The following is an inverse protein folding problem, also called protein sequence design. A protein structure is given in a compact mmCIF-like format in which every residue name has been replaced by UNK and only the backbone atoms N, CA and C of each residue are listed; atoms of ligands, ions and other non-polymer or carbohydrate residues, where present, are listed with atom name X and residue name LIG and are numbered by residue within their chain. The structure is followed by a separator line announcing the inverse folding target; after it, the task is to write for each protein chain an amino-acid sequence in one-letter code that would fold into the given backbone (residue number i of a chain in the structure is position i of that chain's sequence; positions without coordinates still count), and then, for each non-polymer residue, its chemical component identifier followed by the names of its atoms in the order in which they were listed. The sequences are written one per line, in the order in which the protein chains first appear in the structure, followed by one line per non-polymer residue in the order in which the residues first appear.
data_IF_005490312469
#
_entry.id   IF_005490312469
#
_cell.length_a   1.000
_cell.length_b   1.000
_cell.length_c   1.000
_cell.angle_alpha   90.00
_cell.angle_beta   90.00
_cell.angle_gamma   90.00
#
_symmetry.space_group_name_H-M   'P 1'
#
loop_
_entity.id
_entity.type
_entity.pdbx_description
1 polymer ?
#
# COMPACT_ATOMS: atom_id res chain seq x y z
N UNK A 1 -0.76 12.26 5.49
CA UNK A 1 -1.14 12.31 6.96
C UNK A 1 -1.39 13.40 7.22
N UNK A 2 -3.16 13.77 7.81
CA UNK A 2 -3.30 14.37 8.55
C UNK A 2 -2.94 15.57 10.13
N UNK A 3 -2.89 16.58 10.09
CA UNK A 3 -2.49 17.04 11.48
C UNK A 3 -3.52 16.18 12.61
N UNK A 4 -2.49 15.58 13.47
CA UNK A 4 -3.41 15.07 14.33
C UNK A 4 -4.15 13.24 13.98
N UNK A 5 -3.55 13.03 13.00
CA UNK A 5 -3.90 11.75 12.75
C UNK A 5 -2.50 10.73 12.38
N UNK A 6 -2.92 9.51 13.29
CA UNK A 6 -2.01 8.66 13.15
C UNK A 6 -1.96 7.95 11.77
N UNK A 7 -0.46 7.59 10.71
CA UNK A 7 -0.60 6.74 9.76
C UNK A 7 -1.31 5.37 9.54
N UNK A 8 -1.68 4.68 10.72
CA UNK A 8 -3.40 3.51 9.80
C UNK A 8 -4.66 4.24 9.92
N UNK A 9 -4.52 5.61 10.93
CA UNK A 9 -5.82 6.34 10.79
C UNK A 9 -6.25 6.92 9.36
N UNK A 10 -5.03 7.39 8.64
CA UNK A 10 -4.86 7.95 7.67
C UNK A 10 -4.84 7.07 6.62
N UNK A 11 -4.65 5.88 6.53
CA UNK A 11 -4.38 4.97 5.44
C UNK A 11 -6.19 4.33 5.47
N UNK A 12 -6.76 3.85 6.50
CA UNK A 12 -8.25 3.51 6.70
C UNK A 12 -9.01 4.62 6.21
N UNK A 13 -9.00 5.86 6.24
CA UNK A 13 -9.63 7.10 5.59
C UNK A 13 -9.29 7.31 4.49
N UNK A 14 -7.95 7.20 3.86
CA UNK A 14 -8.04 7.14 2.51
C UNK A 14 -8.26 5.83 1.71
N UNK A 15 -8.51 4.68 1.94
CA UNK A 15 -8.85 3.48 1.26
C UNK A 15 -9.97 3.62 1.45
N UNK A 16 -10.86 4.05 2.59
CA UNK A 16 -12.19 4.55 2.42
C UNK A 16 -12.95 5.18 1.31
N UNK A 17 -11.95 6.70 1.06
CA UNK A 17 -12.74 7.60 0.24
C UNK A 17 -11.96 6.97 -1.19
N UNK A 18 -10.95 6.25 -1.50
CA UNK A 18 -10.42 5.92 -2.55
C UNK A 18 -10.80 4.76 -3.63
N UNK A 19 -11.08 3.64 -2.63
CA UNK A 19 -11.29 2.46 -3.00
C UNK A 19 -12.49 1.86 -2.30
N UNK A 20 -13.35 2.60 -1.31
CA UNK A 20 -14.69 1.99 -1.05
C UNK A 20 -14.57 0.94 0.00
N UNK A 21 -13.36 0.66 0.62
CA UNK A 21 -13.10 0.10 1.84
C UNK A 21 -12.92 -0.32 3.07
N UNK A 22 -13.35 -0.50 3.88
CA UNK A 22 -12.34 -0.75 5.42
C UNK A 22 -12.01 -1.66 5.35
N UNK A 23 -10.70 -0.57 5.81
CA UNK A 23 -9.21 -1.52 5.64
C UNK A 23 -8.53 -1.74 7.31
N UNK A 24 -8.38 -2.80 7.61
CA UNK A 24 -7.39 -3.17 8.96
C UNK A 24 -6.08 -3.10 8.76
N UNK A 25 -5.20 -2.32 8.74
CA UNK A 25 -4.06 -2.03 8.63
C UNK A 25 -2.96 -2.95 10.02
N UNK A 26 -2.42 -3.69 9.80
CA UNK A 26 -1.72 -5.18 11.02
C UNK A 26 -0.52 -5.03 11.37
N UNK A 27 0.33 -4.33 9.92
CA UNK A 27 1.76 -4.38 10.16
C UNK A 27 2.58 -3.35 9.17
N UNK A 28 3.38 -2.63 9.72
CA UNK A 28 4.38 -1.56 9.46
C UNK A 28 5.20 -2.53 8.53
N UNK A 29 5.45 -1.88 6.99
CA UNK A 29 6.24 -2.73 6.31
C UNK A 29 7.71 -1.74 5.97
N UNK A 30 7.52 -0.60 5.59
CA UNK A 30 9.07 0.15 5.22
C UNK A 30 8.22 1.46 5.38
N UNK A 31 9.05 2.26 5.40
CA UNK A 31 9.22 3.80 4.80
C UNK A 31 10.18 4.34 3.87
N UNK A 32 9.91 4.94 2.69
CA UNK A 32 10.58 5.26 1.71
C UNK A 32 10.33 6.84 2.00
N UNK A 33 11.91 6.99 1.32
CA UNK A 33 11.96 9.44 1.58
C UNK A 33 12.50 9.33 0.36
N UNK A 34 11.96 10.55 -0.84
CA UNK A 34 12.19 11.20 -1.98
C UNK A 34 11.77 12.41 -1.65
N UNK A 35 12.66 13.47 -2.58
CA UNK A 35 12.65 14.75 -3.09
C UNK A 35 11.62 14.24 -4.41
N UNK A 36 10.70 15.08 -4.66
CA UNK A 36 9.87 15.42 -5.73
C UNK A 36 9.48 16.82 -5.96
N UNK A 37 9.67 17.21 -6.63
CA UNK A 37 9.29 18.73 -7.52
C UNK A 37 9.74 20.13 -6.23
N UNK A 38 10.97 19.48 -5.45
CA UNK A 38 11.57 20.45 -4.19
C UNK A 38 10.69 20.27 -2.73
N UNK A 39 9.95 18.96 -2.72
CA UNK A 39 9.15 18.68 -1.86
C UNK A 39 9.51 16.87 -1.10
N UNK A 40 10.00 16.82 0.33
CA UNK A 40 10.62 15.61 0.37
C UNK A 40 9.05 15.28 0.54
N UNK A 41 8.95 13.78 0.04
CA UNK A 41 7.67 13.02 0.50
C UNK A 41 8.33 11.94 1.29
N UNK A 42 7.58 11.66 2.24
CA UNK A 42 7.59 10.21 3.05
C UNK A 42 6.78 9.08 3.01
N UNK A 43 6.67 8.35 2.29
CA UNK A 43 6.11 7.39 1.80
C UNK A 43 6.05 6.29 3.20
N UNK A 44 4.82 5.74 3.49
CA UNK A 44 4.56 4.71 4.67
C UNK A 44 3.67 3.81 3.99
N UNK A 45 4.77 2.30 3.77
CA UNK A 45 3.85 0.73 3.49
C UNK A 45 3.35 0.54 4.94
N UNK A 46 2.42 -0.15 4.61
CA UNK A 46 1.00 -0.94 5.73
C UNK A 46 0.81 -2.01 4.85
N UNK A 47 1.09 -3.15 5.69
CA UNK A 47 0.22 -4.62 5.25
C UNK A 47 -0.85 -4.65 5.77
N UNK A 48 -2.45 -4.80 4.77
CA UNK A 48 -3.19 -4.74 5.32
C UNK A 48 -3.47 -6.51 4.90
N UNK A 49 -3.99 -7.38 5.31
CA UNK A 49 -4.23 -8.58 4.96
C UNK A 49 -6.09 -8.90 4.95
N UNK A 50 -6.75 -8.12 5.93
CA UNK A 50 -7.78 -7.87 5.78
C UNK A 50 -8.59 -6.73 5.50
N UNK A 51 -10.02 -6.66 4.84
CA UNK A 51 -10.79 -5.76 4.55
C UNK A 51 -11.91 -6.15 4.34
N UNK A 52 -13.37 -4.78 4.54
CA UNK A 52 -14.32 -5.28 3.86
C UNK A 52 -15.01 -4.48 2.77
N UNK A 53 -16.06 -4.29 2.40
CA UNK A 53 -16.89 -4.15 1.03
C UNK A 53 -16.01 -4.52 0.17
N UNK A 54 -16.44 -3.73 -0.80
CA UNK A 54 -15.94 -3.91 -2.37
C UNK A 54 -15.42 -2.87 -3.08
N UNK A 55 -14.06 -3.76 -3.53
CA UNK A 55 -13.11 -2.48 -4.04
C UNK A 55 -13.78 -1.69 -4.98
N UNK A 56 -13.45 -0.38 -5.13
CA UNK A 56 -14.22 0.48 -6.25
C UNK A 56 -12.69 1.14 -6.59
N UNK A 57 -12.31 1.34 -7.74
CA UNK A 57 -11.70 2.68 -8.66
C UNK A 57 -12.80 4.19 -8.36
N UNK A 58 -12.37 4.71 -7.29
CA UNK A 58 -12.74 5.94 -7.40
C UNK A 58 -12.44 7.26 -7.96
N UNK A 59 -11.36 7.00 -7.56
CA UNK A 59 -9.53 8.01 -8.46
C UNK A 59 -8.85 7.14 -8.96
N UNK A 60 -9.33 6.44 -9.57
CA UNK A 60 -8.01 5.55 -10.32
C UNK A 60 -9.04 4.81 -11.43
N UNK A 61 -8.22 4.40 -12.36
CA UNK A 61 -8.42 4.31 -13.64
C UNK A 61 -8.97 2.93 -14.20
N UNK A 62 -8.15 1.54 -13.41
CA UNK A 62 -8.09 0.79 -13.36
C UNK A 62 -7.52 -0.13 -11.68
N UNK A 63 -7.69 -1.59 -11.34
CA UNK A 63 -7.23 -2.39 -10.07
C UNK A 63 -7.17 -3.46 -10.80
N UNK A 64 -6.12 -4.09 -10.13
CA UNK A 64 -5.50 -5.40 -10.21
C UNK A 64 -5.65 -6.08 -9.23
N UNK A 65 -5.24 -7.03 -9.14
CA UNK A 65 -4.78 -8.10 -8.39
C UNK A 65 -3.51 -8.88 -8.51
N UNK A 66 -2.76 -9.04 -8.34
CA UNK A 66 -1.08 -9.56 -8.88
C UNK A 66 -0.06 -10.25 -7.36
N UNK A 67 0.67 -11.29 -7.88
CA UNK A 67 1.51 -11.75 -6.71
C UNK A 67 2.49 -10.19 -6.55
N UNK A 68 3.23 -9.89 -5.07
CA UNK A 68 4.11 -8.98 -5.44
C UNK A 68 4.93 -9.14 -6.22
N UNK A 69 5.76 -10.53 -6.70
CA UNK A 69 6.67 -10.53 -7.67
C UNK A 69 6.23 -10.09 -9.22
N UNK A 70 5.04 -10.59 -9.57
CA UNK A 70 4.14 -9.69 -10.51
C UNK A 70 4.02 -8.11 -11.08
N UNK A 71 4.24 -7.50 -9.78
CA UNK A 71 3.27 -5.97 -9.77
C UNK A 71 4.42 -5.62 -10.28
N UNK A 72 6.21 -6.26 -10.59
CA UNK A 72 7.16 -5.30 -11.23
C UNK A 72 7.08 -5.56 -12.48
N UNK A 73 5.82 -5.98 -13.09
CA UNK A 73 5.82 -5.75 -14.52
C UNK A 73 4.95 -4.95 -15.14
N UNK A 74 4.60 -4.07 -14.06
CA UNK A 74 3.52 -2.76 -14.24
C UNK A 74 4.49 -2.01 -13.82
N UNK A 75 4.58 -0.57 -14.36
CA UNK A 75 4.97 1.24 -14.38
C UNK A 75 4.62 1.56 -13.13
N UNK A 76 5.71 0.76 -11.54
CA UNK A 76 5.37 1.72 -10.70
C UNK A 76 6.11 2.55 -10.48
N UNK A 77 5.53 3.61 -9.70
CA UNK A 77 6.21 4.74 -9.26
C UNK A 77 7.71 4.39 -8.81
N UNK A 78 9.08 5.19 -8.91
CA UNK A 78 10.09 4.81 -8.40
C UNK A 78 10.17 5.15 -6.83
N UNK A 79 9.45 5.29 -6.21
CA UNK A 79 9.01 5.01 -4.47
C UNK A 79 8.54 4.37 -4.25
N UNK A 80 7.78 3.51 -5.01
CA UNK A 80 6.93 2.37 -4.36
C UNK A 80 8.02 1.39 -4.46
N UNK A 81 8.88 0.95 -5.47
CA UNK A 81 9.81 -0.27 -5.93
C UNK A 81 10.33 -0.57 -4.13
N UNK A 82 11.55 0.17 -3.62
CA UNK A 82 11.96 -0.46 -2.46
C UNK A 82 10.75 -0.46 -1.38
N UNK A 83 9.60 -0.28 -1.28
CA UNK A 83 8.49 -0.54 -0.28
C UNK A 83 8.06 -1.77 -0.49
N UNK A 84 7.94 -2.27 -1.81
CA UNK A 84 7.56 -3.38 -2.35
C UNK A 84 8.38 -4.47 -2.21
N UNK A 85 9.75 -4.09 -2.76
CA UNK A 85 10.96 -4.83 -2.25
C UNK A 85 11.01 -5.74 -0.24
N UNK A 86 10.72 -4.55 0.11
CA UNK A 86 10.57 -4.62 1.50
C UNK A 86 9.61 -5.47 1.67
N UNK A 87 7.94 -5.56 1.36
CA UNK A 87 7.47 -6.25 1.49
C UNK A 87 7.32 -7.29 1.28
N UNK A 88 7.85 -8.05 -0.10
CA UNK A 88 8.54 -9.36 -0.53
C UNK A 88 9.62 -10.07 0.48
N UNK A 89 10.26 -9.04 0.92
CA UNK A 89 11.27 -9.23 2.51
C UNK A 89 10.30 -9.79 3.55
N UNK A 90 9.34 -9.76 3.70
CA UNK A 90 8.59 -9.93 4.85
C UNK A 90 8.07 -11.44 4.79
N UNK A 91 8.00 -12.60 6.01
CA UNK A 91 7.69 -13.52 5.99
C UNK A 91 6.27 -13.08 5.60
N UNK A 92 4.87 -12.58 5.74
CA UNK A 92 3.69 -12.34 5.54
C UNK A 92 3.66 -11.92 4.32
N UNK A 93 4.38 -11.36 3.30
CA UNK A 93 4.07 -11.32 1.58
C UNK A 93 4.01 -12.66 1.24
N UNK A 94 4.65 -13.97 1.70
CA UNK A 94 4.46 -15.31 0.94
C UNK A 94 3.34 -15.18 1.20
N UNK A 95 2.98 -15.78 0.11
CA UNK A 95 1.09 -16.73 -0.07
C UNK A 95 1.42 -17.74 0.85
N UNK A 96 0.53 -17.93 1.67
CA UNK A 96 0.76 -19.32 2.80
C UNK A 96 0.34 -20.26 1.82
N UNK A 97 1.67 -21.14 1.97
CA UNK A 97 1.90 -22.05 1.20
C UNK A 97 0.96 -22.99 0.24
N UNK A 98 1.30 -22.66 -0.88
CA UNK A 98 0.85 -23.79 -2.01
C UNK A 98 1.41 -24.67 -1.60
N UNK A 99 0.49 -25.55 -0.21
CA UNK A 99 0.68 -26.88 -0.34
C UNK A 99 -0.66 -27.72 -1.25
#
# INVERSE_FOLDING_TARGET
VEAGETQPEALIRELRAELGIEAVPARYVASHQREVSQRLIHLHAWHVPEFSGQLKAHYHSALVWCTPEDAFTYALAPADIPLLEAFILLRDARPADLY
#
